data_IF_362504135220
#
_entry.id   IF_362504135220
#
_cell.length_a   1.000
_cell.length_b   1.000
_cell.length_c   1.000
_cell.angle_alpha   90.00
_cell.angle_beta   90.00
_cell.angle_gamma   90.00
#
_symmetry.space_group_name_H-M   'P 1'
#
loop_
_entity.id
_entity.type
_entity.pdbx_description
1 polymer ?
#
# COMPACT_ATOMS: atom_id res chain seq x y z
N UNK A 1 -8.24 14.25 -6.26
CA UNK A 1 -7.59 15.22 -5.53
C UNK A 1 -6.41 15.54 -5.99
N UNK A 2 -6.19 16.93 -6.09
CA UNK A 2 -4.56 17.43 -6.11
C UNK A 2 -4.32 17.66 -5.00
N UNK A 3 -2.73 17.78 -4.94
CA UNK A 3 -1.51 17.17 -4.56
C UNK A 3 -1.35 18.03 -3.78
N UNK A 4 -2.31 19.09 -3.63
CA UNK A 4 -2.16 20.07 -2.02
C UNK A 4 -3.01 20.17 -1.07
N UNK A 5 -3.76 18.98 -0.81
CA UNK A 5 -4.29 18.15 0.31
C UNK A 5 -3.91 17.27 1.02
N UNK A 6 -2.85 16.36 0.61
CA UNK A 6 -2.41 15.35 1.48
C UNK A 6 -1.78 15.81 2.48
N UNK A 7 -1.80 15.83 3.58
CA UNK A 7 -1.68 15.64 4.93
C UNK A 7 -0.18 15.36 5.43
N UNK A 8 0.58 14.17 4.36
CA UNK A 8 1.46 13.29 4.27
C UNK A 8 2.03 13.21 3.43
N UNK A 9 3.50 13.24 3.14
CA UNK A 9 4.46 13.15 2.23
C UNK A 9 4.10 11.95 1.54
N UNK A 10 4.32 12.10 -0.29
CA UNK A 10 4.20 10.93 -0.72
C UNK A 10 5.48 9.72 -0.59
N UNK A 11 5.16 8.33 -1.05
CA UNK A 11 6.22 7.71 -0.59
C UNK A 11 7.56 8.17 -1.34
N UNK A 12 7.81 8.43 -2.16
CA UNK A 12 9.02 9.22 -3.06
C UNK A 12 10.11 10.36 -1.82
N UNK A 13 8.89 11.04 -1.33
CA UNK A 13 9.88 12.00 -0.43
C UNK A 13 9.07 11.83 0.96
N UNK A 14 8.90 10.60 1.31
CA UNK A 14 8.93 10.34 2.74
C UNK A 14 10.08 9.59 3.14
N UNK A 15 11.33 10.39 4.04
CA UNK A 15 12.20 10.04 4.96
C UNK A 15 12.36 9.07 5.64
N UNK A 16 11.03 8.61 6.61
CA UNK A 16 10.45 7.96 7.64
C UNK A 16 10.37 6.32 7.33
N UNK A 17 11.08 5.63 7.32
CA UNK A 17 10.28 3.71 7.11
C UNK A 17 10.56 3.43 9.21
N UNK A 18 9.94 2.21 9.25
CA UNK A 18 9.45 1.79 10.32
C UNK A 18 9.55 0.67 10.43
N UNK A 19 9.73 -0.28 11.11
CA UNK A 19 9.04 -1.85 11.29
C UNK A 19 9.46 -2.64 9.98
N UNK A 20 10.75 -2.21 8.94
CA UNK A 20 11.38 -3.08 7.56
C UNK A 20 12.50 -3.65 7.97
N UNK A 21 13.19 -3.21 8.85
CA UNK A 21 14.64 -3.27 9.46
C UNK A 21 15.13 -5.10 8.67
N UNK A 22 14.34 -6.47 8.59
CA UNK A 22 14.73 -7.11 8.27
C UNK A 22 15.06 -7.11 6.28
N UNK A 23 14.33 -6.30 5.85
CA UNK A 23 13.85 -6.18 4.57
C UNK A 23 15.58 -5.40 4.20
N UNK A 24 15.60 -4.27 5.21
CA UNK A 24 16.50 -3.36 5.13
C UNK A 24 18.13 -4.20 5.83
N UNK A 25 18.33 -4.76 5.94
CA UNK A 25 19.14 -5.57 6.32
C UNK A 25 19.77 -6.82 5.34
N UNK A 26 18.89 -7.32 4.29
CA UNK A 26 18.63 -8.19 3.48
C UNK A 26 19.48 -7.20 2.41
N UNK A 27 19.23 -6.42 1.82
CA UNK A 27 19.09 -5.35 0.78
C UNK A 27 20.87 -5.13 1.04
N UNK A 28 20.68 -4.39 2.05
CA UNK A 28 22.38 -4.01 2.56
C UNK A 28 23.26 -5.21 2.56
N UNK A 29 22.83 -6.52 3.03
CA UNK A 29 24.25 -7.61 2.80
C UNK A 29 23.81 -7.92 1.35
N UNK A 30 23.17 -7.64 0.48
CA UNK A 30 24.00 -8.31 -0.81
C UNK A 30 24.35 -7.00 -1.27
N UNK A 31 24.18 -5.80 -1.29
CA UNK A 31 25.05 -4.68 -1.47
C UNK A 31 26.64 -5.34 -1.00
N UNK A 32 27.12 -5.65 0.29
CA UNK A 32 28.33 -5.70 0.81
C UNK A 32 28.72 -6.65 0.12
N UNK A 33 28.06 -7.32 -0.61
CA UNK A 33 28.24 -9.30 -0.93
C UNK A 33 29.19 -8.75 -2.10
N UNK A 34 28.99 -7.40 -3.42
CA UNK A 34 29.43 -7.12 -4.31
C UNK A 34 28.54 -7.72 -5.50
N UNK A 35 27.59 -8.82 -5.00
CA UNK A 35 26.65 -9.51 -5.92
C UNK A 35 25.78 -8.66 -5.67
N UNK A 36 24.77 -7.63 -6.20
CA UNK A 36 24.03 -6.91 -6.33
C UNK A 36 22.94 -7.55 -6.99
N UNK A 37 21.75 -8.03 -6.68
CA UNK A 37 20.44 -8.30 -7.65
C UNK A 37 20.29 -7.23 -8.69
N UNK A 38 20.25 -7.34 -10.06
CA UNK A 38 20.16 -6.06 -10.42
C UNK A 38 18.07 -5.58 -10.31
N UNK A 39 17.48 -6.69 -10.08
CA UNK A 39 16.15 -6.85 -9.77
C UNK A 39 15.48 -7.20 -8.57
N UNK A 40 14.88 -6.19 -7.76
CA UNK A 40 13.97 -6.55 -6.68
C UNK A 40 12.44 -6.59 -6.54
N UNK A 41 12.14 -8.16 -6.28
CA UNK A 41 10.57 -7.31 -5.93
C UNK A 41 9.91 -7.49 -4.48
N UNK A 42 9.66 -6.32 -4.61
CA UNK A 42 9.31 -5.70 -3.06
C UNK A 42 7.88 -6.07 -2.65
N UNK A 43 7.52 -6.78 -2.14
CA UNK A 43 6.56 -8.16 -1.65
C UNK A 43 5.70 -7.50 -0.60
N UNK A 44 4.48 -7.79 -0.12
CA UNK A 44 3.57 -7.61 0.83
C UNK A 44 1.74 -6.75 0.78
N UNK A 45 1.10 -6.54 1.38
CA UNK A 45 -0.02 -5.93 1.48
C UNK A 45 0.18 -4.72 1.14
N UNK A 46 -1.36 -3.93 0.62
CA UNK A 46 -0.77 -2.59 0.28
C UNK A 46 -0.78 -1.63 1.35
N UNK A 47 -0.50 -0.49 1.42
CA UNK A 47 -0.29 0.53 2.23
C UNK A 47 0.83 -0.17 3.15
N UNK A 48 1.75 -0.91 3.70
CA UNK A 48 2.65 -1.25 4.63
C UNK A 48 4.30 -0.47 4.23
N UNK A 49 4.29 0.64 3.48
CA UNK A 49 5.29 1.32 3.25
C UNK A 49 6.34 0.68 2.29
N UNK A 50 5.57 -0.36 1.17
CA UNK A 50 6.65 -0.90 0.29
C UNK A 50 7.61 -0.01 -0.88
N UNK A 51 6.38 0.74 -1.59
CA UNK A 51 6.61 2.03 -2.29
C UNK A 51 8.10 3.18 -1.75
N UNK A 52 7.66 3.78 -0.47
CA UNK A 52 8.84 4.03 0.55
C UNK A 52 10.00 3.65 0.68
N UNK A 53 9.95 2.41 0.52
CA UNK A 53 10.95 1.48 0.83
C UNK A 53 11.79 1.18 -0.52
N UNK A 54 11.45 1.07 -1.61
CA UNK A 54 11.51 1.01 -2.89
C UNK A 54 12.25 2.52 -3.17
N UNK A 55 11.36 3.44 -2.78
CA UNK A 55 12.46 4.72 -3.06
C UNK A 55 13.72 5.20 -1.89
N UNK A 56 13.60 4.40 -0.52
CA UNK A 56 14.53 4.45 0.23
C UNK A 56 15.79 3.57 -0.41
N UNK A 57 15.70 2.52 -0.59
CA UNK A 57 16.86 1.91 -1.71
C UNK A 57 16.93 3.09 -2.79
N UNK A 58 16.74 3.41 -3.42
CA UNK A 58 16.71 3.98 -4.32
C UNK A 58 17.71 5.21 -4.06
N UNK A 59 17.18 6.02 -3.19
CA UNK A 59 18.15 7.71 -2.77
C UNK A 59 19.57 6.88 -2.32
N UNK A 60 19.35 5.63 -1.49
CA UNK A 60 20.42 5.12 -1.54
C UNK A 60 21.63 4.51 -2.48
N UNK A 61 20.91 4.30 -3.73
CA UNK A 61 21.72 3.72 -4.56
C UNK A 61 21.79 4.66 -5.60
N UNK A 62 21.10 6.38 -5.62
CA UNK A 62 21.76 6.84 -6.45
C UNK A 62 22.81 8.43 -5.69
N UNK A 63 22.73 8.08 -4.28
CA UNK A 63 23.97 9.12 -3.47
C UNK A 63 24.96 8.18 -3.56
N UNK A 64 25.26 7.22 -4.66
CA UNK A 64 27.00 6.54 -4.65
C UNK A 64 27.08 5.60 -3.36
N UNK A 65 26.25 5.21 -2.61
CA UNK A 65 26.42 4.08 -1.24
C UNK A 65 26.59 2.96 -1.74
N UNK A 66 26.56 2.81 -3.22
CA UNK A 66 26.40 1.26 -3.43
C UNK A 66 27.87 1.33 -4.52
N UNK A 67 28.69 0.72 -3.94
CA UNK A 67 30.17 0.42 -4.74
C UNK A 67 29.67 -0.12 -6.08
N UNK A 68 29.61 0.54 -7.64
CA UNK A 68 30.05 -0.13 -8.85
C UNK A 68 31.23 -0.68 -9.00
N UNK A 69 30.82 -1.99 -9.65
CA UNK A 69 31.93 -2.94 -10.16
C UNK A 69 32.95 -2.22 -10.39
N UNK A 70 34.61 -2.28 -9.50
CA UNK A 70 35.28 -1.54 -9.24
C UNK A 70 35.69 -1.29 -11.15
N UNK A 71 35.53 -0.04 -11.68
CA UNK A 71 36.00 0.78 -13.12
C UNK A 71 37.57 0.65 -12.38
N UNK A 72 38.66 0.28 -13.00
CA UNK A 72 40.27 0.35 -13.27
C UNK A 72 40.36 2.43 -12.81
N UNK A 73 40.22 2.93 -11.77
CA UNK A 73 40.43 3.99 -11.12
C UNK A 73 41.60 4.16 -10.98
N UNK A 74 42.30 4.55 -11.92
CA UNK A 74 44.12 4.73 -12.12
C UNK A 74 44.37 5.46 -10.39
N UNK A 75 45.75 5.58 -10.30
CA UNK A 75 46.32 6.08 -8.96
C UNK A 75 45.49 7.20 -8.42
N UNK A 76 44.41 7.62 -7.63
CA UNK A 76 43.94 8.65 -7.38
C UNK A 76 44.99 9.96 -6.93
N UNK A 77 45.33 11.13 -7.62
CA UNK A 77 46.54 12.00 -7.07
C UNK A 77 45.60 12.58 -6.20
N UNK A 78 45.23 13.09 -5.62
CA UNK A 78 44.22 13.31 -4.04
C UNK A 78 43.63 12.59 -3.06
N UNK A 79 44.69 11.97 -2.41
CA UNK A 79 44.60 11.05 -1.45
C UNK A 79 43.24 9.96 -1.39
N UNK A 80 43.90 9.24 -0.59
CA UNK A 80 42.36 8.26 -0.04
C UNK A 80 41.08 8.54 -0.02
N UNK A 81 40.41 8.54 -0.61
CA UNK A 81 38.90 9.08 -0.21
C UNK A 81 38.37 8.42 1.42
N UNK A 82 38.30 9.32 2.31
CA UNK A 82 37.63 8.65 3.88
C UNK A 82 36.72 7.55 3.43
N UNK A 83 37.01 6.12 4.05
CA UNK A 83 36.12 5.07 3.54
C UNK A 83 34.92 6.04 3.97
N UNK A 84 34.05 5.59 3.55
CA UNK A 84 32.38 6.05 3.33
C UNK A 84 32.15 4.84 4.61
N UNK A 85 31.79 5.80 5.87
CA UNK A 85 31.00 5.03 6.58
C UNK A 85 29.98 4.41 6.32
N UNK A 86 30.49 2.80 6.64
CA UNK A 86 29.56 1.93 5.94
C UNK A 86 28.29 1.58 6.83
N UNK A 87 27.61 2.58 6.04
CA UNK A 87 25.89 3.02 7.07
C UNK A 87 25.70 1.72 7.08
N UNK A 88 25.23 1.19 8.46
CA UNK A 88 23.79 -0.28 8.57
C UNK A 88 22.94 0.51 8.37
N UNK A 89 22.32 1.20 7.75
CA UNK A 89 21.33 1.53 7.37
C UNK A 89 21.27 2.02 5.88
N UNK A 90 20.02 2.37 5.15
CA UNK A 90 19.78 2.74 3.77
C UNK A 90 19.35 4.45 4.00
N UNK A 91 19.79 4.97 4.95
CA UNK A 91 18.84 6.37 5.50
C UNK A 91 20.08 7.41 4.34
N UNK A 92 19.24 8.16 3.80
CA UNK A 92 20.05 9.39 3.34
C UNK A 92 19.46 10.60 3.67
N UNK A 93 20.27 11.63 4.11
CA UNK A 93 19.90 12.80 4.80
C UNK A 93 18.91 13.64 3.89
N UNK A 94 17.86 14.04 4.46
CA UNK A 94 16.36 14.31 3.86
C UNK A 94 16.89 16.26 3.27
N UNK A 95 18.14 16.81 3.53
CA UNK A 95 18.85 17.84 3.21
C UNK A 95 19.65 17.72 1.51
N UNK A 96 20.10 15.93 1.40
CA UNK A 96 20.56 16.35 0.42
C UNK A 96 20.44 16.22 -0.77
N UNK A 97 21.70 17.17 -2.31
CA UNK A 97 20.96 16.83 -3.76
C UNK A 97 20.07 15.84 -3.99
N UNK A 98 20.62 14.61 -3.42
CA UNK A 98 19.75 13.11 -4.00
C UNK A 98 18.55 13.09 -3.57
N UNK A 99 18.25 13.49 -2.15
CA UNK A 99 16.52 13.33 -1.82
C UNK A 99 15.97 14.27 -2.10
N UNK A 100 16.18 15.65 -2.64
CA UNK A 100 15.57 16.53 -2.71
C UNK A 100 14.93 16.40 -4.41
N UNK A 101 16.25 15.74 -5.01
CA UNK A 101 15.50 15.48 -6.63
C UNK A 101 14.76 13.72 -6.50
N UNK A 102 15.25 13.23 -5.92
CA UNK A 102 13.85 11.99 -5.93
C UNK A 102 12.62 12.20 -5.43
N UNK A 103 12.54 13.02 -4.20
CA UNK A 103 11.32 13.62 -3.60
C UNK A 103 10.36 14.41 -4.44
N UNK A 104 11.00 15.40 -5.43
CA UNK A 104 10.78 16.14 -5.96
C UNK A 104 10.38 15.69 -7.59
N UNK A 105 10.37 13.93 -7.96
CA UNK A 105 10.62 13.44 -9.10
C UNK A 105 11.23 13.74 -10.53
N UNK A 106 12.65 14.36 -9.99
CA UNK A 106 13.45 14.62 -10.95
C UNK A 106 15.08 14.46 -11.01
N UNK A 107 15.22 13.29 -10.43
CA UNK A 107 16.33 12.81 -10.91
C UNK A 107 16.93 12.06 -12.17
N UNK A 108 17.87 12.57 -12.64
CA UNK A 108 18.23 12.07 -14.32
C UNK A 108 18.18 11.10 -14.00
N UNK A 109 18.65 10.19 -13.08
CA UNK A 109 19.11 8.32 -12.56
C UNK A 109 17.70 7.66 -12.50
N UNK A 110 16.70 8.37 -12.30
CA UNK A 110 15.97 7.64 -12.00
C UNK A 110 14.23 7.85 -12.31
N UNK A 111 13.97 6.68 -12.54
CA UNK A 111 12.44 6.43 -13.55
C UNK A 111 11.40 5.94 -12.36
N UNK A 112 10.15 6.63 -12.47
CA UNK A 112 9.38 5.88 -11.76
C UNK A 112 7.81 5.52 -12.65
N UNK A 113 7.59 4.82 -12.31
CA UNK A 113 6.32 3.82 -13.89
C UNK A 113 5.58 3.59 -12.75
N UNK A 114 4.14 4.22 -13.03
CA UNK A 114 3.31 4.22 -12.12
C UNK A 114 1.85 4.37 -13.08
N UNK A 115 0.59 3.61 -12.38
CA UNK A 115 -0.34 4.11 -13.65
C UNK A 115 -0.81 5.67 -14.17
N UNK A 116 -0.52 5.90 -15.39
CA UNK A 116 -0.62 6.97 -16.05
C UNK A 116 -2.16 7.69 -16.06
N UNK A 117 -1.95 9.31 -16.26
CA UNK A 117 -3.58 9.60 -16.28
C UNK A 117 -4.50 9.14 -17.83
N UNK A 118 -5.04 9.14 -18.16
CA UNK A 118 -5.83 8.95 -19.41
C UNK A 118 -6.34 10.38 -20.00
N UNK A 119 -5.20 11.38 -20.82
CA UNK A 119 -5.48 12.20 -20.95
C UNK A 119 -6.96 13.04 -21.44
N UNK A 120 -7.53 12.06 -21.76
CA UNK A 120 -9.11 12.36 -22.49
C UNK A 120 -9.90 12.04 -21.37
N UNK A 121 -9.95 11.35 -19.82
CA UNK A 121 -11.08 11.05 -19.25
C UNK A 121 -10.56 11.78 -17.78
N UNK A 122 -9.20 12.48 -17.82
CA UNK A 122 -8.22 13.06 -16.65
C UNK A 122 -9.00 12.69 -15.52
N UNK A 123 -8.75 10.98 -15.60
CA UNK A 123 -8.83 10.14 -14.48
C UNK A 123 -7.44 9.33 -14.50
N UNK A 124 -7.26 8.49 -13.52
CA UNK A 124 -6.12 7.71 -13.53
C UNK A 124 -6.11 6.55 -14.35
N UNK A 125 -5.74 5.65 -14.99
CA UNK A 125 -5.79 4.38 -15.48
C UNK A 125 -5.92 3.42 -14.60
N UNK A 126 -6.48 2.45 -15.17
CA UNK A 126 -7.08 0.94 -14.49
C UNK A 126 -5.26 0.20 -14.25
N UNK A 127 -4.81 0.83 -15.28
CA UNK A 127 -3.28 -0.23 -15.89
C UNK A 127 -1.77 0.69 -16.22
N UNK A 128 -0.84 -0.09 -15.72
CA UNK A 128 0.09 0.23 -16.52
C UNK A 128 0.27 -0.06 -17.70
N UNK A 129 0.43 0.55 -18.91
CA UNK A 129 0.32 0.29 -20.29
C UNK A 129 1.77 0.20 -21.18
N UNK A 130 1.74 -0.64 -22.27
CA UNK A 130 2.79 -1.17 -22.85
C UNK A 130 3.90 0.14 -22.89
N UNK A 131 3.11 1.17 -23.43
CA UNK A 131 3.90 2.49 -23.33
C UNK A 131 4.74 2.81 -22.90
N UNK A 132 4.14 2.94 -21.21
CA UNK A 132 5.29 2.92 -20.11
C UNK A 132 6.19 1.84 -19.55
N UNK A 133 6.04 0.66 -19.97
CA UNK A 133 7.07 -0.13 -19.89
C UNK A 133 8.25 0.04 -20.79
N UNK A 134 8.07 0.35 -21.84
CA UNK A 134 8.88 0.62 -23.09
C UNK A 134 10.26 1.74 -22.71
N UNK A 135 9.15 2.90 -21.40
CA UNK A 135 10.28 3.72 -21.42
C UNK A 135 11.56 3.12 -20.75
N UNK A 136 11.24 2.20 -19.94
CA UNK A 136 12.04 1.52 -18.90
C UNK A 136 13.23 1.18 -19.58
N UNK A 137 13.08 0.39 -21.02
CA UNK A 137 14.02 0.06 -21.56
C UNK A 137 15.09 1.36 -22.79
N UNK A 138 13.88 2.28 -22.78
CA UNK A 138 14.86 3.70 -23.07
C UNK A 138 15.48 4.54 -22.54
N UNK A 139 15.28 4.43 -21.00
CA UNK A 139 16.05 5.16 -20.19
C UNK A 139 16.99 4.15 -19.30
N UNK A 140 16.88 3.29 -19.30
CA UNK A 140 18.48 1.93 -18.75
C UNK A 140 19.56 2.06 -19.80
N UNK A 141 19.14 2.23 -21.04
CA UNK A 141 20.46 2.16 -21.96
C UNK A 141 20.99 3.54 -22.19
N UNK A 142 20.67 4.47 -21.52
CA UNK A 142 21.30 6.02 -21.35
C UNK A 142 22.21 5.88 -20.42
N UNK A 143 23.54 6.63 -20.70
CA UNK A 143 24.34 6.63 -19.89
C UNK A 143 24.36 7.30 -18.40
N UNK A 144 24.51 6.71 -17.13
CA UNK A 144 24.43 7.72 -15.89
C UNK A 144 25.07 9.03 -15.89
N UNK A 145 24.18 9.96 -15.07
CA UNK A 145 24.85 11.19 -14.62
C UNK A 145 25.62 10.58 -13.85
N UNK A 146 25.44 10.48 -12.56
CA UNK A 146 26.09 10.42 -10.68
C UNK A 146 26.54 9.38 -10.71
N UNK A 147 25.89 8.93 -9.76
CA UNK A 147 26.43 7.47 -8.92
C UNK A 147 27.45 6.25 -10.16
N UNK A 148 26.40 6.20 -11.31
CA UNK A 148 26.93 5.12 -12.24
C UNK A 148 25.70 4.18 -12.21
N UNK A 149 24.99 4.26 -11.56
CA UNK A 149 23.58 3.86 -10.83
C UNK A 149 22.42 3.95 -11.97
N UNK A 150 21.75 3.68 -12.73
CA UNK A 150 20.15 3.79 -13.32
C UNK A 150 19.57 3.03 -12.07
N UNK A 151 18.36 3.68 -11.75
CA UNK A 151 17.24 3.24 -10.93
C UNK A 151 15.68 3.06 -11.53
N UNK A 152 15.08 2.05 -11.33
CA UNK A 152 13.69 2.29 -11.96
C UNK A 152 12.91 1.67 -10.98
N UNK A 153 11.82 2.20 -10.73
CA UNK A 153 11.02 1.83 -9.96
C UNK A 153 9.49 1.97 -10.41
N UNK A 154 8.76 0.58 -10.34
CA UNK A 154 7.75 0.01 -10.80
C UNK A 154 6.85 -0.16 -9.88
N UNK A 155 5.53 1.29 -9.40
CA UNK A 155 4.47 0.66 -8.75
C UNK A 155 2.90 1.10 -9.25
N UNK A 156 2.32 -0.16 -9.21
CA UNK A 156 2.73 -1.33 -8.91
C UNK A 156 2.73 -2.56 -9.99
N UNK A 157 3.93 -3.14 -9.78
CA UNK A 157 3.91 -4.28 -10.98
C UNK A 157 2.85 -5.26 -11.18
N UNK A 158 2.51 -5.34 -10.29
CA UNK A 158 0.65 -6.19 -10.25
C UNK A 158 -0.39 -5.43 -12.08
N UNK A 159 -0.20 -4.41 -11.46
CA UNK A 159 -1.55 -3.31 -12.60
C UNK A 159 -0.77 -2.80 -14.14
N UNK A 160 0.68 -4.13 -13.98
CA UNK A 160 0.42 -4.00 -15.83
C UNK A 160 -0.31 -4.85 -16.12
N UNK A 161 -0.38 -4.53 -17.96
CA UNK A 161 -1.48 -5.01 -18.30
C UNK A 161 -0.31 -6.34 -19.17
N UNK A 162 -0.83 -7.40 -19.81
CA UNK A 162 0.02 -8.72 -20.39
C UNK A 162 1.00 -8.06 -20.99
N UNK A 163 0.79 -7.01 -21.83
CA UNK A 163 1.72 -6.56 -22.86
C UNK A 163 3.17 -5.58 -22.50
N UNK A 164 2.66 -5.03 -21.19
CA UNK A 164 3.68 -3.95 -20.20
C UNK A 164 4.48 -4.98 -19.86
N UNK A 165 4.01 -6.30 -19.00
CA UNK A 165 4.52 -7.35 -18.19
C UNK A 165 5.45 -7.79 -19.02
N UNK A 166 5.21 -7.94 -20.60
CA UNK A 166 5.71 -8.78 -21.20
C UNK A 166 7.15 -8.33 -21.86
N UNK A 167 6.72 -6.63 -21.88
CA UNK A 167 7.89 -5.85 -22.48
C UNK A 167 8.85 -5.34 -21.49
N UNK A 168 8.66 -5.80 -20.10
CA UNK A 168 9.48 -5.87 -18.89
C UNK A 168 10.86 -6.84 -19.41
N UNK A 169 10.10 -7.99 -19.36
CA UNK A 169 11.11 -9.63 -19.48
C UNK A 169 12.42 -9.62 -20.30
N UNK A 170 12.74 -8.63 -21.15
CA UNK A 170 13.35 -8.77 -21.64
C UNK A 170 14.80 -7.77 -21.08
N UNK A 171 14.18 -7.05 -20.21
CA UNK A 171 15.27 -6.00 -19.46
C UNK A 171 15.68 -7.19 -17.95
N UNK A 172 14.71 -7.42 -17.98
CA UNK A 172 14.76 -8.27 -16.27
C UNK A 172 15.76 -9.72 -16.82
N UNK A 173 16.23 -10.09 -18.42
CA UNK A 173 16.74 -11.40 -18.86
C UNK A 173 18.16 -10.90 -19.23
N UNK A 174 18.24 -9.40 -19.82
CA UNK A 174 19.81 -8.80 -19.85
C UNK A 174 19.63 -7.89 -19.80
N UNK A 175 19.91 -7.53 -18.24
CA UNK A 175 19.93 -6.22 -17.97
C UNK A 175 20.96 -5.56 -18.18
N UNK A 176 21.30 -4.01 -18.41
CA UNK A 176 22.22 -2.89 -18.63
C UNK A 176 23.02 -3.03 -17.73
N UNK A 177 24.57 -2.80 -17.80
CA UNK A 177 25.51 -2.61 -16.44
C UNK A 177 24.94 -1.34 -15.66
N UNK A 178 24.69 -1.66 -14.25
CA UNK A 178 24.53 -0.49 -13.28
C UNK A 178 23.14 -0.24 -13.23
N UNK A 179 22.42 -1.26 -13.79
CA UNK A 179 21.02 -0.94 -13.64
C UNK A 179 19.68 -1.75 -12.18
N UNK A 180 19.14 -1.07 -11.74
CA UNK A 180 18.71 -1.72 -10.31
C UNK A 180 17.22 -1.81 -10.89
N UNK A 181 16.35 -2.39 -10.84
CA UNK A 181 14.79 -2.36 -10.64
C UNK A 181 14.10 -2.78 -9.82
N UNK A 182 13.39 -1.90 -9.58
CA UNK A 182 12.67 -2.46 -7.70
C UNK A 182 11.28 -2.36 -8.05
N UNK A 183 10.52 -3.69 -8.09
CA UNK A 183 9.43 -3.50 -8.42
C UNK A 183 8.26 -4.08 -7.29
N UNK A 184 7.12 -3.00 -6.99
CA UNK A 184 6.18 -3.24 -5.96
C UNK A 184 5.14 -4.03 -6.24
N UNK A 185 4.86 -5.16 -5.55
CA UNK A 185 3.83 -6.28 -5.81
C UNK A 185 3.15 -6.02 -4.40
N UNK A 186 1.34 -5.97 -4.74
CA UNK A 186 0.37 -6.42 -3.54
C UNK A 186 0.10 -7.63 -3.64
N UNK A 187 0.14 -8.29 -4.56
CA UNK A 187 -0.25 -9.91 -4.99
C UNK A 187 0.97 -11.01 -5.85
N UNK A 188 2.13 -11.11 -4.74
CA UNK A 188 2.86 -11.49 -5.87
C UNK A 188 2.81 -12.70 -6.56
N UNK A 189 1.83 -13.65 -6.17
CA UNK A 189 1.32 -14.71 -6.74
C UNK A 189 0.45 -15.03 -8.39
N UNK A 190 -0.11 -13.45 -8.42
CA UNK A 190 -0.86 -13.09 -9.70
C UNK A 190 0.24 -12.88 -10.68
N UNK A 191 1.36 -12.49 -10.26
CA UNK A 191 2.31 -12.24 -11.55
C UNK A 191 3.43 -13.26 -12.38
N UNK A 192 3.66 -13.04 -13.48
CA UNK A 192 3.88 -14.20 -14.22
C UNK A 192 5.20 -14.77 -13.81
N UNK A 193 4.77 -16.13 -13.66
CA UNK A 193 6.00 -16.85 -12.97
C UNK A 193 7.39 -16.43 -13.82
N UNK A 194 7.49 -15.87 -15.01
CA UNK A 194 8.89 -15.27 -15.64
C UNK A 194 9.32 -14.22 -15.05
N UNK A 195 8.75 -13.13 -14.66
CA UNK A 195 9.18 -11.92 -13.74
C UNK A 195 9.41 -12.46 -12.58
N UNK A 196 8.60 -13.27 -11.65
CA UNK A 196 8.95 -13.85 -10.22
C UNK A 196 10.62 -14.55 -10.50
N UNK A 197 10.86 -14.98 -11.29
CA UNK A 197 12.20 -16.07 -11.42
C UNK A 197 12.86 -15.28 -11.70
N UNK A 198 12.88 -14.47 -11.91
CA UNK A 198 13.79 -12.84 -12.49
C UNK A 198 14.41 -12.07 -11.40
N UNK A 199 13.64 -11.58 -10.57
CA UNK A 199 13.28 -11.02 -9.41
C UNK A 199 14.15 -10.96 -7.75
N UNK A 200 14.65 -11.09 -7.27
CA UNK A 200 14.88 -11.19 -5.57
C UNK A 200 14.20 -10.86 -4.94
N UNK A 201 13.22 -11.91 -4.41
CA UNK A 201 12.13 -11.64 -3.34
C UNK A 201 12.58 -10.45 -2.12
N UNK A 202 11.91 -9.46 -1.83
CA UNK A 202 12.28 -8.81 -0.25
C UNK A 202 10.58 -8.75 0.09
N UNK A 203 10.27 -9.65 0.99
CA UNK A 203 9.26 -9.22 1.53
C UNK A 203 9.06 -8.30 2.69
N UNK A 204 8.12 -7.61 2.70
CA UNK A 204 8.07 -6.47 4.37
C UNK A 204 6.36 -7.53 4.61
N UNK A 205 6.57 -7.17 5.90
CA UNK A 205 5.55 -7.49 6.45
C UNK A 205 4.11 -6.16 6.88
N UNK A 206 3.21 -6.71 7.43
CA UNK A 206 2.37 -5.79 8.18
C UNK A 206 2.73 -4.67 9.48
N UNK A 207 2.73 -3.81 9.84
CA UNK A 207 3.51 -3.12 10.61
C UNK A 207 3.20 -3.78 12.35
N UNK A 208 3.64 -3.73 13.42
CA UNK A 208 3.32 -3.76 14.70
C UNK A 208 2.62 -2.95 15.21
N UNK A 209 1.89 -3.23 16.35
CA UNK A 209 1.14 -2.07 16.85
C UNK A 209 2.34 -0.85 17.27
N UNK A 210 3.18 -1.09 18.34
CA UNK A 210 4.25 -0.48 18.48
C UNK A 210 4.84 0.68 17.37
N UNK A 211 4.78 0.44 16.73
CA UNK A 211 5.64 0.85 14.77
C UNK A 211 4.77 1.46 14.36
N UNK A 212 3.29 1.08 14.49
CA UNK A 212 2.24 1.75 13.94
C UNK A 212 1.70 3.21 14.65
N UNK A 213 2.04 2.92 16.23
CA UNK A 213 1.65 4.09 16.83
C UNK A 213 2.40 5.36 17.08
N UNK A 214 3.92 5.15 16.71
CA UNK A 214 5.14 5.89 16.24
C UNK A 214 4.94 6.62 14.89
N UNK A 215 4.37 5.81 14.08
CA UNK A 215 4.12 6.48 12.74
C UNK A 215 3.09 7.13 12.92
N UNK A 216 1.60 6.93 13.16
CA UNK A 216 0.38 7.60 13.29
C UNK A 216 0.77 9.05 14.16
N UNK A 217 1.68 8.45 15.71
CA UNK A 217 1.99 10.03 16.29
C UNK A 217 3.01 11.05 15.62
N UNK A 218 3.44 10.84 14.27
CA UNK A 218 3.96 11.55 13.34
C UNK A 218 3.33 12.26 12.45
N UNK A 219 2.48 11.46 12.26
CA UNK A 219 1.48 11.73 10.56
C UNK A 219 0.26 12.60 11.32
N UNK A 220 -0.51 11.84 12.23
CA UNK A 220 -1.28 12.83 13.32
C UNK A 220 -1.46 13.12 14.92
N UNK A 221 -0.14 13.45 14.77
CA UNK A 221 -0.03 14.43 15.93
C UNK A 221 -0.99 14.63 16.89
N UNK A 222 -2.22 14.66 16.06
CA UNK A 222 -3.89 15.78 17.24
C UNK A 222 -4.39 14.30 17.77
N UNK A 223 -4.12 12.99 17.07
CA UNK A 223 -5.28 12.10 17.61
C UNK A 223 -4.73 11.51 18.62
N UNK A 224 -5.57 10.84 19.88
CA UNK A 224 -5.15 10.29 21.12
C UNK A 224 -4.75 8.74 20.80
N UNK A 225 -4.00 8.53 21.62
CA UNK A 225 -3.99 7.11 21.23
C UNK A 225 -4.74 5.81 21.75
N UNK A 226 -6.02 6.31 22.35
CA UNK A 226 -7.00 5.52 21.78
C UNK A 226 -7.75 5.40 20.43
N UNK A 227 -7.50 6.71 20.01
CA UNK A 227 -7.83 6.65 18.32
C UNK A 227 -7.05 6.41 17.46
N UNK A 228 -5.24 6.34 17.63
CA UNK A 228 -4.43 5.75 17.10
C UNK A 228 -4.14 3.86 17.23
N UNK A 229 -4.64 3.48 18.60
CA UNK A 229 -4.72 2.24 18.52
C UNK A 229 -6.18 1.36 17.78
N UNK A 230 -6.92 2.41 17.38
CA UNK A 230 -8.47 2.20 16.51
C UNK A 230 -7.76 1.92 14.91
N UNK A 231 -7.38 2.98 14.58
CA UNK A 231 -6.37 3.01 13.25
C UNK A 231 -5.41 1.90 13.13
N UNK A 232 -5.01 1.54 13.99
CA UNK A 232 -3.89 0.36 14.10
C UNK A 232 -4.87 -1.05 13.58
N UNK A 233 -5.52 -1.00 14.29
CA UNK A 233 -6.27 -2.72 14.63
C UNK A 233 -7.27 -2.51 13.28
N UNK A 234 -8.32 -1.27 13.00
CA UNK A 234 -8.48 -1.27 11.88
C UNK A 234 -7.84 -1.76 10.18
N UNK A 235 -6.89 -1.23 10.31
CA UNK A 235 -5.96 -1.09 8.93
C UNK A 235 -4.87 -2.34 9.15
N UNK A 236 -4.81 -3.07 10.23
CA UNK A 236 -3.99 -4.24 10.02
C UNK A 236 -2.93 -4.62 9.78
N UNK A 237 -2.54 -3.50 10.23
CA UNK A 237 -0.53 -2.61 10.44
C UNK A 237 -0.26 -2.03 8.61
N UNK A 238 -1.56 -1.37 8.28
CA UNK A 238 -0.96 -0.81 6.95
C UNK A 238 -1.07 0.78 7.71
N UNK A 239 -0.23 1.59 7.42
CA UNK A 239 -0.35 2.69 7.78
C UNK A 239 -0.53 3.79 7.05
N UNK A 240 -0.70 3.37 5.67
CA UNK A 240 -0.82 4.00 4.20
C UNK A 240 -2.51 3.97 4.34
N UNK A 241 -3.83 2.46 4.69
CA UNK A 241 -4.58 2.06 5.52
C UNK A 241 -5.14 3.29 6.21
N UNK A 242 -4.45 2.94 7.31
CA UNK A 242 -4.81 3.78 8.52
C UNK A 242 -4.78 5.32 8.42
N UNK A 243 -4.18 5.87 7.21
CA UNK A 243 -4.15 7.76 7.14
C UNK A 243 -5.24 7.73 5.84
N UNK A 244 -5.02 6.43 4.98
CA UNK A 244 -6.81 6.86 4.30
C UNK A 244 -8.07 6.66 5.10
N UNK A 245 -7.74 5.79 6.14
CA UNK A 245 -9.46 5.66 6.84
C UNK A 245 -9.50 7.08 7.06
N UNK A 246 -8.72 7.57 8.73
CA UNK A 246 -8.25 8.64 9.29
C UNK A 246 -8.99 9.76 8.10
N UNK A 247 -8.68 9.99 7.22
CA UNK A 247 -9.01 11.13 5.75
C UNK A 247 -10.50 10.92 5.55
N UNK A 248 -11.06 9.56 5.51
CA UNK A 248 -12.12 9.96 4.89
C UNK A 248 -13.44 9.12 5.96
N UNK A 249 -12.50 10.06 7.60
CA UNK A 249 -13.65 10.11 8.79
C UNK A 249 -14.09 8.50 9.04
N UNK A 250 -13.28 7.24 9.35
CA UNK A 250 -13.62 6.35 8.56
C UNK A 250 -13.56 5.86 10.62
N UNK A 251 -13.06 6.37 11.65
CA UNK A 251 -12.89 6.12 13.08
C UNK A 251 -14.66 6.15 13.24
N UNK A 252 -14.98 7.40 13.05
CA UNK A 252 -16.46 7.79 13.23
C UNK A 252 -17.79 6.68 12.54
N UNK A 253 -17.15 6.72 11.39
CA UNK A 253 -18.28 5.56 10.20
C UNK A 253 -17.99 4.16 11.00
N UNK A 254 -17.15 3.88 11.58
CA UNK A 254 -16.75 2.27 12.43
C UNK A 254 -17.98 2.54 13.77
N UNK A 255 -17.67 3.22 14.95
CA UNK A 255 -18.31 3.51 15.64
C UNK A 255 -20.18 3.53 15.46
N UNK A 256 -20.27 4.07 14.72
CA UNK A 256 -21.69 4.59 14.30
C UNK A 256 -22.17 2.87 13.45
N UNK A 257 -21.34 1.94 13.17
CA UNK A 257 -21.85 0.78 12.35
C UNK A 257 -21.66 -0.16 13.46
N UNK A 258 -20.42 -0.03 14.03
CA UNK A 258 -20.87 -0.77 15.64
C UNK A 258 -21.80 -0.75 16.17
N UNK A 259 -22.59 0.51 16.61
CA UNK A 259 -23.87 0.36 17.27
C UNK A 259 -25.15 0.14 16.69
N UNK A 260 -24.91 0.33 15.06
CA UNK A 260 -26.13 -0.22 14.39
C UNK A 260 -25.85 -2.10 14.89
N UNK A 261 -25.01 -2.63 14.24
CA UNK A 261 -24.58 -4.16 14.40
C UNK A 261 -25.01 -4.49 16.02
N UNK A 262 -24.35 -3.55 16.70
CA UNK A 262 -25.15 -3.69 18.20
C UNK A 262 -26.90 -4.15 18.56
N UNK A 263 -27.30 -3.54 17.39
CA UNK A 263 -28.85 -3.78 17.45
C UNK A 263 -29.62 -4.31 16.81
N UNK A 264 -28.33 -5.59 16.18
CA UNK A 264 -29.04 -7.01 15.85
C UNK A 264 -29.54 -7.95 16.00
N UNK A 265 -30.48 -8.71 16.21
CA UNK A 265 -31.11 -9.01 14.68
C UNK A 265 -32.44 -7.84 15.24
N UNK A 266 -32.59 -7.19 16.01
CA UNK A 266 -33.65 -6.38 16.34
C UNK A 266 -33.42 -4.66 15.88
N UNK A 267 -33.07 -4.36 14.48
CA UNK A 267 -32.23 -3.25 14.25
C UNK A 267 -33.08 -1.97 13.97
N UNK A 268 -33.03 -0.77 15.13
CA UNK A 268 -33.67 0.54 15.03
C UNK A 268 -33.75 1.03 13.64
N UNK A 269 -35.21 1.38 12.76
CA UNK A 269 -34.57 1.77 11.48
C UNK A 269 -34.50 3.00 10.84
N UNK A 270 -35.49 3.47 12.66
CA UNK A 270 -34.69 5.04 12.59
C UNK A 270 -33.30 5.77 12.64
N UNK A 271 -32.28 5.06 13.22
CA UNK A 271 -31.04 4.64 13.01
C UNK A 271 -30.43 4.51 12.10
N UNK A 272 -30.82 3.28 11.41
CA UNK A 272 -30.19 2.66 10.17
C UNK A 272 -30.29 3.63 8.71
N UNK A 273 -31.56 4.69 8.86
CA UNK A 273 -31.87 5.45 8.36
C UNK A 273 -31.00 6.84 8.09
N UNK A 274 -30.89 7.05 9.45
CA UNK A 274 -29.85 8.06 9.63
C UNK A 274 -28.53 8.27 9.34
N UNK A 275 -27.98 7.03 9.12
CA UNK A 275 -26.92 6.44 9.01
C UNK A 275 -26.76 6.18 7.34
N UNK A 276 -27.72 5.66 6.85
CA UNK A 276 -27.48 5.16 5.44
C UNK A 276 -27.70 6.57 4.34
N UNK A 277 -28.61 7.74 5.00
CA UNK A 277 -28.95 9.42 4.77
C UNK A 277 -27.82 9.80 4.20
N UNK A 278 -26.29 9.40 5.22
CA UNK A 278 -25.29 10.55 5.22
C UNK A 278 -24.33 10.29 3.67
N UNK A 279 -24.95 9.00 2.88
CA UNK A 279 -24.63 9.03 1.36
C UNK A 279 -25.51 9.02 0.43
N UNK A 280 -26.38 9.87 0.44
CA UNK A 280 -27.40 10.62 -0.33
C UNK A 280 -26.53 11.60 -1.02
N UNK A 281 -25.60 11.86 -0.58
CA UNK A 281 -25.66 13.34 -0.75
C UNK A 281 -24.00 13.20 -1.88
N UNK A 282 -23.90 14.01 -3.24
CA UNK A 282 -22.88 13.77 -3.86
C UNK A 282 -21.54 14.65 -3.24
N UNK A 283 -20.39 13.82 -3.19
CA UNK A 283 -19.13 14.07 -2.89
C UNK A 283 -18.96 13.13 -1.62
N UNK A 284 -19.94 12.16 -1.21
CA UNK A 284 -19.81 11.23 -0.14
C UNK A 284 -19.88 9.61 -0.63
N UNK A 285 -18.64 9.63 -1.83
CA UNK A 285 -18.43 8.76 -2.55
C UNK A 285 -17.32 7.73 -1.36
N UNK A 286 -16.60 8.58 -1.60
CA UNK A 286 -15.36 7.86 -0.52
C UNK A 286 -15.74 7.30 0.75
N UNK A 287 -16.64 8.76 1.53
CA UNK A 287 -17.14 7.76 2.75
C UNK A 287 -18.27 6.34 2.82
N UNK A 288 -18.79 6.38 1.44
CA UNK A 288 -19.57 4.89 1.40
C UNK A 288 -18.61 4.19 0.89
N UNK A 289 -17.54 4.21 0.07
CA UNK A 289 -16.58 3.02 0.12
C UNK A 289 -15.99 2.43 1.31
N UNK A 290 -16.22 3.31 2.34
CA UNK A 290 -15.11 3.37 3.49
C UNK A 290 -15.86 2.68 4.43
N UNK A 291 -17.05 2.95 4.29
CA UNK A 291 -18.52 2.27 4.86
C UNK A 291 -18.69 0.97 4.76
N UNK A 292 -18.92 0.67 3.46
CA UNK A 292 -19.18 -0.70 2.91
C UNK A 292 -17.82 -1.37 3.19
N UNK A 293 -16.66 -0.94 3.33
CA UNK A 293 -15.11 -2.01 3.30
C UNK A 293 -15.32 -2.31 4.79
N UNK A 294 -15.28 -1.35 5.82
CA UNK A 294 -15.22 -1.76 7.30
C UNK A 294 -16.63 -2.39 7.59
N UNK A 295 -18.09 -2.39 6.70
CA UNK A 295 -18.86 -3.72 7.43
C UNK A 295 -18.25 -4.93 6.29
N UNK A 296 -17.87 -4.85 5.30
CA UNK A 296 -17.45 -5.81 4.96
C UNK A 296 -16.21 -6.71 5.50
N UNK A 297 -15.15 -5.84 6.10
CA UNK A 297 -14.31 -6.53 6.60
C UNK A 297 -14.37 -6.97 7.98
N UNK A 298 -15.67 -6.45 8.95
CA UNK A 298 -16.26 -6.94 10.10
C UNK A 298 -16.67 -8.36 9.81
N UNK A 299 -17.73 -8.38 8.89
CA UNK A 299 -18.05 -9.88 8.56
C UNK A 299 -16.64 -10.91 8.15
N UNK A 300 -15.98 -10.54 7.39
CA UNK A 300 -14.84 -11.48 7.23
C UNK A 300 -14.49 -11.55 8.41
N UNK A 301 -14.06 -10.84 9.75
CA UNK A 301 -13.18 -11.57 11.16
C UNK A 301 -14.37 -12.12 11.55
N UNK A 302 -15.90 -12.11 11.41
CA UNK A 302 -16.36 -13.02 12.28
C UNK A 302 -16.26 -13.79 11.10
N UNK A 303 -16.52 -14.28 10.31
CA UNK A 303 -16.65 -15.53 9.34
C UNK A 303 -15.05 -16.21 9.54
N UNK A 304 -13.94 -15.14 9.50
CA UNK A 304 -12.70 -16.27 10.14
C UNK A 304 -12.86 -17.08 11.12
N UNK A 305 -13.30 -16.00 12.25
CA UNK A 305 -13.06 -16.62 13.60
C UNK A 305 -14.19 -17.81 13.67
N UNK A 306 -15.36 -17.61 13.29
CA UNK A 306 -16.15 -18.75 13.34
C UNK A 306 -15.41 -20.16 12.61
N UNK A 307 -15.18 -20.24 11.29
CA UNK A 307 -14.16 -21.16 10.95
C UNK A 307 -12.79 -21.90 11.73
N UNK A 308 -12.53 -20.90 12.59
CA UNK A 308 -11.66 -21.33 13.56
C UNK A 308 -11.77 -22.03 14.77
N UNK A 309 -13.39 -21.69 15.00
CA UNK A 309 -14.08 -22.19 16.71
C UNK A 309 -13.83 -21.25 17.36
N UNK A 310 -13.54 -19.73 16.79
CA UNK A 310 -13.18 -18.61 17.93
C UNK A 310 -14.30 -18.14 17.79
N UNK A 311 -13.82 -16.93 18.71
CA UNK A 311 -14.48 -15.42 18.70
C UNK A 311 -13.77 -14.30 18.30
N UNK A 312 -14.07 -13.14 17.33
CA UNK A 312 -13.32 -12.75 17.19
C UNK A 312 -12.46 -11.54 18.04
N UNK A 313 -11.47 -10.91 18.23
CA UNK A 313 -11.18 -10.53 19.14
C UNK A 313 -11.61 -8.91 18.90
N UNK A 314 -12.75 -8.24 19.98
CA UNK A 314 -13.20 -7.10 19.37
C UNK A 314 -12.49 -5.75 19.39
N UNK A 315 -12.27 -4.70 18.20
CA UNK A 315 -11.47 -4.11 18.03
C UNK A 315 -11.85 -2.79 18.68
N UNK A 316 -13.19 -2.23 19.23
CA UNK A 316 -13.59 -1.62 20.49
C UNK A 316 -14.43 -2.92 21.39
N UNK A 317 -14.70 -2.18 23.03
CA UNK A 317 -14.76 -3.25 23.66
C UNK A 317 -16.79 -3.06 23.38
N UNK A 318 -17.12 -2.14 22.74
CA UNK A 318 -18.76 -1.94 22.74
C UNK A 318 -19.04 -3.45 21.30
N UNK A 319 -18.04 -3.75 20.74
CA UNK A 319 -18.65 -4.67 19.66
C UNK A 319 -17.98 -6.29 20.48
N UNK A 320 -17.91 -6.08 21.55
CA UNK A 320 -17.81 -8.26 22.22
C UNK A 320 -19.37 -8.11 22.25
N UNK A 321 -20.52 -7.57 23.13
CA UNK A 321 -21.64 -8.73 22.64
C UNK A 321 -22.40 -8.47 21.64
N UNK A 322 -21.85 -8.19 20.46
CA UNK A 322 -22.52 -8.20 19.41
C UNK A 322 -21.94 -8.91 18.41
N UNK A 323 -20.51 -9.65 18.56
CA UNK A 323 -19.95 -10.20 18.13
C UNK A 323 -20.13 -11.51 18.44
N UNK A 324 -20.39 -11.85 20.12
CA UNK A 324 -21.13 -13.29 20.66
C UNK A 324 -22.06 -13.58 20.26
N UNK A 325 -23.52 -12.73 20.22
CA UNK A 325 -24.84 -13.14 19.76
C UNK A 325 -24.50 -12.86 18.49
N UNK A 326 -24.02 -12.42 17.02
CA UNK A 326 -23.72 -12.94 15.73
C UNK A 326 -23.23 -14.10 15.11
N UNK A 327 -22.27 -14.20 16.06
CA UNK A 327 -21.55 -15.70 15.55
C UNK A 327 -22.32 -16.54 15.91
N UNK A 328 -23.23 -16.85 16.78
CA UNK A 328 -24.34 -17.84 17.05
C UNK A 328 -25.54 -17.70 16.09
N UNK A 329 -26.01 -16.78 14.86
CA UNK A 329 -27.10 -16.20 14.61
C UNK A 329 -27.11 -17.27 13.49
N UNK A 330 -25.88 -16.99 12.59
CA UNK A 330 -25.64 -17.71 11.05
C UNK A 330 -24.84 -19.15 11.12
N UNK A 331 -24.78 -19.74 9.85
CA UNK A 331 -23.74 -20.59 9.79
C UNK A 331 -22.57 -19.82 9.43
N UNK A 332 -21.40 -20.26 8.96
CA UNK A 332 -20.00 -20.17 8.74
C UNK A 332 -20.74 -19.63 6.91
N UNK A 333 -21.26 -20.37 5.99
CA UNK A 333 -21.33 -20.33 5.25
C UNK A 333 -22.00 -19.21 4.86
N UNK A 334 -23.44 -18.70 5.76
CA UNK A 334 -24.44 -17.74 5.31
C UNK A 334 -23.56 -16.36 5.89
N UNK A 335 -22.35 -16.57 6.40
CA UNK A 335 -21.42 -14.88 6.86
C UNK A 335 -20.89 -14.98 5.47
N UNK A 336 -20.15 -16.21 4.43
CA UNK A 336 -19.81 -16.12 3.60
C UNK A 336 -20.31 -15.15 2.53
N UNK A 337 -21.74 -15.59 2.63
CA UNK A 337 -22.78 -15.39 1.63
C UNK A 337 -23.17 -14.01 1.60
N UNK A 338 -23.49 -13.67 2.84
CA UNK A 338 -23.38 -12.18 2.96
C UNK A 338 -22.13 -11.46 2.68
N UNK A 339 -20.75 -11.38 2.69
CA UNK A 339 -19.89 -10.80 2.71
C UNK A 339 -20.06 -10.65 1.21
N UNK A 340 -19.93 -11.91 0.56
CA UNK A 340 -19.81 -11.22 -1.32
C UNK A 340 -20.79 -10.45 -1.39
N UNK A 341 -22.23 -11.03 -0.46
CA UNK A 341 -23.35 -9.71 -1.65
C UNK A 341 -23.04 -8.95 -1.03
N UNK A 342 -22.21 -8.07 0.30
CA UNK A 342 -21.90 -6.85 0.45
C UNK A 342 -20.96 -6.03 -0.48
N UNK A 343 -19.87 -6.72 -0.54
CA UNK A 343 -18.56 -6.61 -1.67
C UNK A 343 -19.37 -6.29 -2.98
N UNK A 344 -19.88 -7.30 -3.44
CA UNK A 344 -20.76 -7.11 -5.29
C UNK A 344 -21.54 -6.40 -5.10
N UNK A 345 -22.85 -5.53 -3.51
CA UNK A 345 -23.26 -4.30 -3.81
C UNK A 345 -22.44 -3.16 -4.10
N UNK A 346 -21.20 -3.42 -3.18
CA UNK A 346 -20.48 -2.18 -3.33
C UNK A 346 -19.97 -2.06 -4.21
N UNK A 347 -19.26 -2.82 -5.23
CA UNK A 347 -19.00 -2.89 -6.79
C UNK A 347 -19.60 -2.36 -7.78
N UNK A 348 -21.07 -3.10 -7.51
CA UNK A 348 -22.14 -2.62 -8.79
C UNK A 348 -22.87 -1.35 -8.61
N UNK A 349 -22.52 -0.45 -7.31
CA UNK A 349 -22.91 1.05 -6.84
C UNK A 349 -22.34 1.57 -7.87
N UNK A 350 -20.73 1.78 -8.06
CA UNK A 350 -19.95 2.72 -8.72
C UNK A 350 -20.57 2.21 -9.99
N UNK A 351 -20.60 1.06 -10.63
CA UNK A 351 -20.66 0.44 -12.00
C UNK A 351 -21.68 0.75 -12.85
N UNK A 352 -23.05 0.71 -12.17
CA UNK A 352 -24.27 1.52 -12.21
C UNK A 352 -25.12 2.14 -11.33
N UNK A 353 -24.46 2.94 -10.99
CA UNK A 353 -24.91 4.40 -10.25
C UNK A 353 -25.97 4.13 -9.41
N UNK A 354 -26.24 3.00 -8.36
CA UNK A 354 -27.18 2.60 -7.49
C UNK A 354 -27.29 3.79 -6.44
N UNK A 355 -28.28 3.56 -5.83
CA UNK A 355 -28.95 4.82 -4.62
C UNK A 355 -28.13 4.09 -3.67
N UNK A 356 -27.19 4.55 -3.10
CA UNK A 356 -26.26 4.16 -2.47
C UNK A 356 -26.79 4.06 -0.49
N UNK A 357 -27.94 5.19 -0.44
CA UNK A 357 -28.68 4.86 0.88
C UNK A 357 -29.33 3.46 0.59
N UNK A 358 -30.24 2.92 -0.23
CA UNK A 358 -30.34 1.94 -0.04
C UNK A 358 -29.36 0.37 -0.19
N UNK A 359 -28.49 0.92 -1.03
CA UNK A 359 -27.25 -0.50 -0.83
C UNK A 359 -27.13 -0.81 0.77
N UNK A 360 -26.77 0.61 1.68
CA UNK A 360 -26.52 0.34 2.56
C UNK A 360 -27.55 -0.36 3.47
N UNK A 361 -29.07 0.31 3.29
CA UNK A 361 -30.34 -0.76 4.08
C UNK A 361 -30.35 -2.09 3.82
N UNK A 362 -30.15 -2.10 2.38
CA UNK A 362 -30.22 -3.55 1.80
C UNK A 362 -29.14 -4.84 2.46
N UNK A 363 -28.06 -4.20 2.93
CA UNK A 363 -26.72 -4.95 3.51
C UNK A 363 -27.23 -4.91 4.89
N UNK A 364 -27.80 -4.08 5.45
CA UNK A 364 -28.52 -4.34 7.04
C UNK A 364 -29.39 -5.50 7.03
N UNK A 365 -30.21 -4.90 6.43
CA UNK A 365 -31.21 -6.13 6.45
C UNK A 365 -30.92 -7.48 5.61
N UNK A 366 -30.54 -7.83 5.27
CA UNK A 366 -29.87 -9.43 4.77
C UNK A 366 -28.92 -9.57 5.94
N UNK A 367 -28.03 -8.90 6.94
CA UNK A 367 -27.71 -9.40 8.34
C UNK A 367 -28.60 -9.73 9.37
N UNK A 368 -30.00 -8.91 9.41
CA UNK A 368 -31.02 -9.34 10.08
C UNK A 368 -31.84 -10.81 10.19
N UNK A 369 -31.64 -11.79 8.63
CA UNK A 369 -31.82 -13.19 8.44
C UNK A 369 -33.32 -12.83 7.93
N UNK A 370 -34.24 -12.17 7.91
CA UNK A 370 -34.85 -11.76 7.35
C UNK A 370 -35.29 -11.96 5.47
N UNK A 371 -34.93 -13.24 5.59
CA UNK A 371 -34.87 -13.31 3.53
C UNK A 371 -34.52 -15.10 3.40
#
# INVERSE_FOLDING_TARGET
MSTEDQAWPEPRASSLLVGQETAEATFLAACRSGKLPHAWLIAGPPGIGKASFAYRIARYALNGSIEGPAQDAGPSLFGDALPSSEGDSLTVDPDSIVFRQVAAGSHPDLLSVERGINERTKKERSEIVVEDARRVAGFLHKTASGSGWRVVVIDSVDEMNRNAANAILKILEEPPANALLLLVSHSPGRLLPTIRSRCRLLRLSPLGEADMDRLLAHYLPEETGENRLLLTRLSEGSIGGALALHAAGGMALYRDLVGLLAGLPDLEARKLHAFAGRFERAGNEDAFQTAMALLADWIARLARAKGLGQLPQPILAEEEPALRRLASLHSLDRWLELWEKVRHLTARTDAINLDRKQVVIGAFLALQGTG
#
